data_IF_119123350004
#
_entry.id   IF_119123350004
#
_cell.length_a   1.000
_cell.length_b   1.000
_cell.length_c   1.000
_cell.angle_alpha   90.00
_cell.angle_beta   90.00
_cell.angle_gamma   90.00
#
_symmetry.space_group_name_H-M   'P 1'
#
loop_
_entity.id
_entity.type
_entity.pdbx_description
1 polymer ?
#
# COMPACT_ATOMS: atom_id res chain seq x y z
N UNK A 1 12.55 41.36 -8.66
CA UNK A 1 11.33 41.81 -7.91
C UNK A 1 9.89 42.02 -9.31
N UNK A 2 9.87 42.32 -10.32
CA UNK A 2 8.65 42.46 -11.47
C UNK A 2 8.47 40.75 -11.44
N UNK A 3 9.02 40.17 -11.71
CA UNK A 3 8.54 38.66 -12.05
C UNK A 3 7.67 38.08 -11.10
N UNK A 4 8.24 37.91 -9.64
CA UNK A 4 7.60 37.74 -8.04
C UNK A 4 5.96 38.52 -8.08
N UNK A 5 5.88 39.83 -8.79
CA UNK A 5 4.81 40.49 -8.76
C UNK A 5 3.70 40.34 -9.34
N UNK A 6 4.45 39.62 -10.79
CA UNK A 6 3.39 39.03 -11.82
C UNK A 6 3.00 37.66 -11.41
N UNK A 7 3.11 36.94 -10.92
CA UNK A 7 3.14 35.28 -10.18
C UNK A 7 2.00 35.41 -9.46
N UNK A 8 2.32 36.21 -8.87
CA UNK A 8 1.69 37.12 -7.21
C UNK A 8 0.17 37.26 -7.71
N UNK A 9 0.23 38.18 -8.82
CA UNK A 9 -1.28 38.81 -9.21
C UNK A 9 -1.79 37.84 -10.42
N UNK A 10 -1.17 36.97 -10.84
CA UNK A 10 -1.71 35.55 -11.81
C UNK A 10 -2.63 34.92 -10.71
N UNK A 11 -1.94 34.71 -9.60
CA UNK A 11 -2.56 33.76 -8.94
C UNK A 11 -3.37 34.16 -7.67
N UNK A 12 -3.75 35.57 -7.47
CA UNK A 12 -4.59 36.43 -7.08
C UNK A 12 -6.37 36.46 -7.76
N UNK A 13 -5.71 36.51 -9.13
CA UNK A 13 -7.02 36.45 -10.20
C UNK A 13 -7.38 34.97 -10.40
N UNK A 14 -6.77 34.08 -10.20
CA UNK A 14 -7.57 32.90 -10.06
C UNK A 14 -8.74 32.28 -9.16
N UNK A 15 -7.92 32.74 -7.84
CA UNK A 15 -8.86 32.84 -6.59
C UNK A 15 -10.13 33.60 -6.43
N UNK A 16 -9.87 34.90 -7.39
CA UNK A 16 -10.88 35.87 -7.60
C UNK A 16 -12.24 35.22 -8.54
N UNK A 17 -11.67 34.45 -9.00
CA UNK A 17 -12.71 33.53 -9.93
C UNK A 17 -13.48 32.65 -9.04
N UNK A 18 -13.06 31.39 -8.02
CA UNK A 18 -13.37 30.26 -7.71
C UNK A 18 -14.46 31.28 -6.42
N UNK A 19 -14.65 32.64 -5.96
CA UNK A 19 -15.65 32.56 -4.87
C UNK A 19 -17.50 33.27 -5.61
N UNK A 20 -17.73 33.20 -6.49
CA UNK A 20 -18.78 33.53 -7.28
C UNK A 20 -19.72 32.41 -7.61
N UNK A 21 -19.84 31.16 -6.98
CA UNK A 21 -20.69 30.49 -6.78
C UNK A 21 -20.78 29.99 -5.52
N UNK A 22 -21.11 30.78 -4.48
CA UNK A 22 -21.88 30.66 -3.62
C UNK A 22 -23.77 31.32 -3.33
N UNK A 23 -24.57 30.74 -3.21
CA UNK A 23 -25.93 31.25 -2.59
C UNK A 23 -26.90 30.91 -3.81
N UNK A 24 -26.93 29.47 -3.44
CA UNK A 24 -28.46 28.97 -3.73
C UNK A 24 -28.96 27.61 -2.66
N UNK A 25 -28.63 28.18 -1.39
CA UNK A 25 -28.73 26.85 -0.13
C UNK A 25 -30.50 26.70 -0.22
N UNK A 26 -30.76 26.44 -0.92
CA UNK A 26 -32.15 25.72 -0.73
C UNK A 26 -32.01 24.82 0.59
N UNK A 27 -32.92 25.65 1.75
CA UNK A 27 -32.95 24.83 3.08
C UNK A 27 -33.50 23.24 2.57
N UNK A 28 -32.77 22.26 2.53
CA UNK A 28 -32.75 20.93 2.71
C UNK A 28 -33.52 20.42 4.01
N UNK A 29 -34.94 20.47 4.61
CA UNK A 29 -35.07 19.91 5.82
C UNK A 29 -34.89 18.19 6.12
N UNK A 30 -33.58 17.65 6.88
CA UNK A 30 -33.58 16.36 7.36
C UNK A 30 -33.94 15.49 5.77
N UNK A 31 -32.56 15.57 5.08
CA UNK A 31 -32.66 14.60 3.86
C UNK A 31 -31.69 13.88 4.50
N UNK A 32 -31.83 12.83 5.09
CA UNK A 32 -31.22 12.04 5.92
C UNK A 32 -30.05 11.58 4.26
N UNK A 33 -28.46 12.04 4.35
CA UNK A 33 -27.95 11.60 3.37
C UNK A 33 -27.75 10.03 2.58
N UNK A 34 -27.88 9.67 2.12
CA UNK A 34 -27.74 8.49 1.04
C UNK A 34 -26.85 8.38 1.32
N UNK A 35 -26.52 6.57 1.94
CA UNK A 35 -24.98 6.61 1.81
C UNK A 35 -24.51 6.22 0.89
N UNK A 36 -22.98 6.64 0.05
CA UNK A 36 -22.39 6.55 -0.97
C UNK A 36 -22.31 5.90 -1.71
N UNK A 37 -22.47 5.12 -2.47
CA UNK A 37 -22.43 4.13 -3.34
C UNK A 37 -21.22 4.19 -4.68
N UNK A 38 -20.72 3.20 -4.53
CA UNK A 38 -19.33 2.92 -5.15
C UNK A 38 -19.80 1.23 -6.24
N UNK A 39 -20.24 1.77 -7.37
CA UNK A 39 -20.84 1.09 -8.69
C UNK A 39 -19.33 0.67 -9.61
N UNK A 40 -18.55 0.39 -9.34
CA UNK A 40 -17.22 -0.61 -10.13
C UNK A 40 -17.63 -1.72 -10.09
N UNK A 41 -17.03 -2.88 -11.58
CA UNK A 41 -16.59 -3.84 -11.99
C UNK A 41 -15.72 -4.81 -10.92
N UNK A 42 -14.92 -3.89 -9.75
CA UNK A 42 -13.89 -4.61 -9.49
C UNK A 42 -13.89 -4.40 -7.41
N UNK A 43 -15.36 -3.76 -6.60
CA UNK A 43 -15.54 -3.33 -5.68
C UNK A 43 -16.88 -4.85 -5.29
N UNK A 44 -16.63 -5.07 -4.30
CA UNK A 44 -16.78 -6.04 -3.59
C UNK A 44 -17.97 -5.66 -2.98
N UNK A 45 -18.45 -4.72 -1.78
CA UNK A 45 -19.64 -4.27 -1.27
C UNK A 45 -19.98 -3.03 -1.45
N UNK A 46 -18.99 -2.07 -2.19
CA UNK A 46 -19.43 -0.70 -2.90
C UNK A 46 -20.44 0.19 -1.83
N UNK A 47 -21.02 -0.51 -1.23
CA UNK A 47 -21.65 0.60 -0.30
C UNK A 47 -21.74 -0.19 1.39
N UNK A 48 -22.18 0.77 2.35
CA UNK A 48 -22.45 -0.47 3.83
C UNK A 48 -23.62 -0.37 3.92
N UNK A 49 -24.89 -0.56 3.15
CA UNK A 49 -25.58 -1.44 3.29
C UNK A 49 -25.23 -2.28 2.75
N UNK A 50 -24.66 -2.74 1.72
CA UNK A 50 -24.54 -4.22 1.30
C UNK A 50 -23.19 -4.89 2.40
N UNK A 51 -22.65 -4.11 3.03
CA UNK A 51 -21.29 -4.31 3.42
C UNK A 51 -22.44 -5.08 5.28
N UNK A 52 -23.49 -4.36 5.07
CA UNK A 52 -24.24 -4.70 6.71
C UNK A 52 -25.28 -5.90 6.55
N UNK A 53 -25.43 -5.91 4.88
CA UNK A 53 -26.61 -7.05 4.83
C UNK A 53 -25.93 -8.50 4.36
N UNK A 54 -24.41 -8.58 4.05
CA UNK A 54 -23.71 -9.65 3.49
C UNK A 54 -24.04 -10.61 4.81
N UNK A 55 -23.99 -11.57 3.86
CA UNK A 55 -23.42 -13.07 4.96
C UNK A 55 -22.02 -13.42 5.13
N UNK A 56 -21.85 -13.37 6.94
CA UNK A 56 -20.64 -12.77 7.14
C UNK A 56 -20.53 -11.36 7.90
N UNK A 57 -19.31 -11.27 8.36
CA UNK A 57 -19.15 -9.81 8.63
C UNK A 57 -18.53 -8.79 7.86
N UNK A 58 -18.45 -7.67 7.40
CA UNK A 58 -18.11 -7.06 6.31
C UNK A 58 -17.80 -5.62 6.67
N UNK A 59 -17.23 -4.91 6.38
CA UNK A 59 -17.21 -3.05 6.82
C UNK A 59 -16.76 -2.65 5.43
N UNK A 60 -17.38 -1.05 5.45
CA UNK A 60 -17.15 -0.26 4.31
C UNK A 60 -16.69 1.31 4.72
N UNK A 61 -15.47 1.55 4.50
CA UNK A 61 -15.18 3.06 4.38
C UNK A 61 -15.75 3.55 2.96
N UNK A 62 -15.62 4.72 3.29
CA UNK A 62 -16.36 5.30 2.18
C UNK A 62 -15.08 6.47 1.92
N UNK A 63 -15.77 6.99 0.97
CA UNK A 63 -14.29 8.16 0.33
C UNK A 63 -14.30 9.14 0.99
N UNK A 64 -16.05 9.58 2.13
CA UNK A 64 -16.13 10.57 2.82
C UNK A 64 -15.12 10.62 4.18
N UNK A 65 -15.45 9.20 4.46
CA UNK A 65 -14.80 8.63 6.05
C UNK A 65 -13.75 8.78 5.38
N UNK A 66 -12.82 8.20 4.63
CA UNK A 66 -10.98 8.74 4.08
C UNK A 66 -11.03 9.74 4.41
N UNK A 67 -11.71 10.73 3.47
CA UNK A 67 -11.39 12.49 3.35
C UNK A 67 -11.76 13.13 4.73
N UNK A 68 -12.69 12.75 5.57
CA UNK A 68 -12.53 13.38 6.84
C UNK A 68 -11.72 13.81 7.60
N UNK A 69 -10.46 12.76 7.87
CA UNK A 69 -9.26 12.91 8.39
C UNK A 69 -8.08 13.13 7.88
N UNK A 70 -7.90 12.70 6.13
CA UNK A 70 -6.72 12.74 5.64
C UNK A 70 -5.97 12.24 5.93
N UNK A 71 -6.17 10.70 6.41
CA UNK A 71 -5.39 9.76 6.89
C UNK A 71 -4.01 9.83 5.92
N UNK A 72 -3.27 9.53 5.93
CA UNK A 72 -1.54 9.01 5.22
C UNK A 72 -1.43 7.45 5.27
N UNK A 73 -2.16 7.08 6.69
CA UNK A 73 -1.42 6.06 7.60
C UNK A 73 -2.44 5.18 7.29
N UNK A 74 -2.58 3.94 6.88
CA UNK A 74 -3.39 2.56 6.86
C UNK A 74 -4.13 2.53 8.26
N UNK A 75 -3.15 2.28 9.42
CA UNK A 75 -3.58 2.10 10.24
C UNK A 75 -4.95 2.94 11.39
N UNK A 76 -4.29 4.07 11.05
CA UNK A 76 -5.34 5.20 11.39
C UNK A 76 -6.87 5.30 10.69
N UNK A 77 -7.04 4.87 9.33
CA UNK A 77 -7.80 5.01 8.64
C UNK A 77 -8.84 3.29 8.97
N UNK A 78 -7.98 2.09 9.22
CA UNK A 78 -8.65 1.33 10.16
C UNK A 78 -8.92 1.03 11.26
N UNK A 79 -8.54 1.26 12.10
CA UNK A 79 -8.82 1.88 13.29
C UNK A 79 -10.14 1.90 13.74
N UNK A 80 -10.88 2.06 12.87
CA UNK A 80 -12.53 2.28 13.17
C UNK A 80 -12.67 1.15 13.10
N UNK A 81 -12.80 0.01 12.76
CA UNK A 81 -13.01 -1.28 12.62
C UNK A 81 -12.52 -2.57 13.35
N UNK A 82 -13.68 -2.77 14.22
CA UNK A 82 -13.19 -3.29 15.34
C UNK A 82 -12.81 -5.02 14.86
N UNK A 83 -12.39 -5.17 15.75
CA UNK A 83 -11.52 -6.43 15.53
C UNK A 83 -10.32 -6.72 14.14
N UNK A 84 -10.16 -5.04 13.80
CA UNK A 84 -8.80 -5.24 13.75
C UNK A 84 -7.86 -4.74 14.67
N UNK A 85 -6.55 -5.44 14.52
CA UNK A 85 -5.64 -4.58 15.73
C UNK A 85 -4.00 -4.58 14.30
N UNK A 86 -3.14 -3.96 14.82
CA UNK A 86 -1.96 -3.55 14.36
C UNK A 86 -0.77 -3.72 15.20
N UNK A 87 0.57 -3.88 14.54
CA UNK A 87 1.34 -3.68 15.46
C UNK A 87 2.22 -2.87 14.26
N UNK A 88 2.58 -1.35 15.13
CA UNK A 88 3.77 -0.15 14.35
C UNK A 88 4.96 -0.50 14.54
N UNK A 89 5.50 -0.26 13.53
CA UNK A 89 7.05 -0.52 12.97
C UNK A 89 7.64 0.58 12.84
N UNK A 90 7.10 1.92 12.02
CA UNK A 90 8.03 3.01 11.78
C UNK A 90 7.31 4.12 12.43
N UNK A 91 6.29 3.94 12.78
CA UNK A 91 5.57 6.09 12.85
C UNK A 91 4.78 6.32 11.93
N UNK A 92 4.79 5.85 10.85
CA UNK A 92 4.26 7.20 9.10
C UNK A 92 3.27 5.84 8.51
N UNK A 93 3.44 4.49 9.26
CA UNK A 93 2.52 3.54 8.31
C UNK A 93 2.92 2.81 7.28
N UNK A 94 4.14 3.07 6.81
CA UNK A 94 5.27 2.38 6.08
C UNK A 94 5.18 0.91 5.23
N UNK A 95 4.45 0.50 7.06
CA UNK A 95 5.18 -0.95 7.18
C UNK A 95 3.89 -1.48 7.80
N UNK A 96 2.76 -1.79 7.23
CA UNK A 96 1.57 -2.21 8.29
C UNK A 96 1.61 -3.38 8.35
N UNK A 97 1.58 -3.96 9.99
CA UNK A 97 1.53 -4.90 10.26
C UNK A 97 -0.34 -5.70 11.03
N UNK A 98 -1.29 -5.85 9.64
CA UNK A 98 -2.62 -5.69 10.32
C UNK A 98 -2.97 -7.44 10.31
N UNK A 99 -3.63 -7.31 11.65
CA UNK A 99 -4.63 -8.41 12.11
C UNK A 99 -5.88 -8.21 12.33
N UNK A 100 -6.57 -9.24 11.86
CA UNK A 100 -7.71 -9.22 12.01
C UNK A 100 -8.49 -10.70 12.63
N UNK A 101 -9.06 -10.06 13.90
CA UNK A 101 -9.77 -11.62 15.02
C UNK A 101 -8.33 -12.20 15.71
N UNK A 102 -7.35 -11.71 15.94
CA UNK A 102 -6.48 -12.15 16.67
C UNK A 102 -5.53 -13.21 15.94
N UNK A 103 -5.24 -12.68 14.70
CA UNK A 103 -4.15 -13.74 13.65
C UNK A 103 -3.13 -13.42 14.08
N UNK A 104 -1.88 -13.55 13.91
CA UNK A 104 -0.59 -13.02 13.88
C UNK A 104 -0.63 -11.44 12.59
N UNK A 105 -0.57 -10.20 13.24
CA UNK A 105 0.10 -9.44 12.44
C UNK A 105 1.07 -8.59 11.47
N UNK A 106 1.88 -10.08 11.85
CA UNK A 106 3.37 -10.08 11.04
C UNK A 106 3.13 -10.17 9.52
N UNK A 107 3.98 -8.93 9.15
CA UNK A 107 3.89 -8.50 8.19
C UNK A 107 2.37 -8.74 7.10
N UNK A 108 1.08 -8.41 7.81
CA UNK A 108 -0.09 -9.36 7.46
C UNK A 108 -0.44 -10.67 6.78
N UNK A 109 0.52 -11.06 7.10
CA UNK A 109 0.55 -12.54 6.13
C UNK A 109 -0.60 -13.71 6.49
N UNK A 110 -1.44 -13.46 7.40
CA UNK A 110 -3.01 -14.09 7.49
C UNK A 110 -4.17 -13.17 6.96
N UNK A 111 -3.91 -12.72 5.87
CA UNK A 111 -5.25 -11.40 5.82
C UNK A 111 -4.72 -11.61 3.91
N UNK A 112 -5.77 -11.66 3.16
CA UNK A 112 -5.80 -11.58 1.65
C UNK A 112 -5.63 -10.12 1.77
N UNK A 113 -4.91 -9.37 0.66
CA UNK A 113 -4.46 -7.95 0.25
C UNK A 113 -5.05 -7.43 -1.29
N UNK A 114 -6.12 -6.81 -1.58
CA UNK A 114 -6.08 -6.69 -2.74
C UNK A 114 -6.25 -4.90 -3.51
N UNK A 115 -6.24 -5.13 -4.36
CA UNK A 115 -6.73 -3.70 -4.87
C UNK A 115 -8.05 -3.88 -6.37
N UNK A 116 -8.63 -3.40 -6.30
CA UNK A 116 -9.41 -3.45 -7.60
C UNK A 116 -10.05 -4.77 -7.20
N UNK A 117 -10.31 -5.55 -6.09
CA UNK A 117 -10.82 -7.06 -6.46
C UNK A 117 -9.42 -7.98 -6.99
N UNK A 118 -7.73 -7.38 -7.36
CA UNK A 118 -7.33 -8.09 -7.11
C UNK A 118 -6.04 -8.25 -6.29
N UNK A 119 -5.47 -9.58 -6.34
CA UNK A 119 -4.70 -9.76 -5.43
C UNK A 119 -3.51 -8.96 -5.53
N UNK A 120 -3.12 -7.83 -4.48
CA UNK A 120 -1.78 -7.29 -4.54
C UNK A 120 -0.10 -7.67 -3.52
N UNK A 121 -0.56 -8.47 -2.81
CA UNK A 121 0.41 -8.94 -2.20
C UNK A 121 1.57 -9.56 -3.00
N UNK A 122 2.98 -8.97 -3.05
CA UNK A 122 3.98 -9.57 -3.71
C UNK A 122 4.01 -10.43 -4.33
N UNK A 123 3.77 -11.91 -3.48
CA UNK A 123 4.15 -13.28 -3.81
C UNK A 123 2.44 -13.84 -2.91
N UNK A 124 1.02 -13.92 -3.38
CA UNK A 124 0.49 -14.44 -2.58
C UNK A 124 0.44 -15.63 -1.76
N UNK A 125 0.90 -16.74 -2.57
CA UNK A 125 1.05 -17.96 -2.68
C UNK A 125 2.71 -18.52 -2.08
N UNK A 126 3.55 -17.69 -3.03
CA UNK A 126 5.08 -18.40 -2.54
C UNK A 126 5.54 -17.78 -1.36
N UNK A 127 5.06 -16.75 -1.11
CA UNK A 127 5.76 -15.59 -0.02
C UNK A 127 4.47 -14.90 0.50
N UNK A 128 3.75 -15.26 1.36
CA UNK A 128 2.23 -14.56 2.12
C UNK A 128 2.74 -13.02 2.76
N UNK A 129 4.08 -12.58 2.93
CA UNK A 129 4.29 -11.18 3.86
C UNK A 129 3.67 -10.62 2.51
N UNK A 130 3.29 -9.55 3.02
CA UNK A 130 2.80 -7.77 2.61
C UNK A 130 3.89 -7.11 2.81
N UNK A 131 4.87 -6.86 1.65
CA UNK A 131 5.35 -5.69 2.00
C UNK A 131 5.63 -4.50 1.28
N UNK A 132 4.40 -4.63 0.33
CA UNK A 132 3.77 -3.62 -0.41
C UNK A 132 2.08 -3.25 -0.09
N UNK A 133 1.95 -2.21 0.01
CA UNK A 133 -0.16 -1.64 0.47
C UNK A 133 0.00 -0.46 0.16
N UNK A 134 -1.12 -0.21 -0.99
CA UNK A 134 -1.27 0.76 -1.46
C UNK A 134 -1.39 1.99 -0.86
N UNK A 135 -0.91 3.40 -1.17
CA UNK A 135 -1.10 4.41 -0.48
C UNK A 135 -2.93 4.72 0.17
N UNK A 136 -3.28 5.40 1.19
CA UNK A 136 -4.55 5.29 1.86
C UNK A 136 -4.93 6.88 0.35
N UNK A 137 -4.17 7.68 0.49
CA UNK A 137 -4.90 9.22 0.02
C UNK A 137 -5.12 9.31 -1.14
N UNK A 138 -4.72 8.06 -2.15
CA UNK A 138 -5.08 7.58 -3.64
C UNK A 138 -6.56 6.60 -3.53
N UNK A 139 -7.02 5.62 -2.61
CA UNK A 139 -8.24 5.59 -2.15
C UNK A 139 -9.46 5.98 -2.31
N UNK A 140 -10.49 5.77 -3.05
CA UNK A 140 -11.62 6.00 -2.33
C UNK A 140 -12.74 5.11 -1.61
N UNK A 141 -12.19 4.04 -1.28
CA UNK A 141 -12.81 3.26 -1.00
C UNK A 141 -12.34 2.50 -0.16
N UNK A 142 -12.41 1.89 1.60
CA UNK A 142 -11.54 0.26 2.07
C UNK A 142 -12.66 -0.54 2.22
N UNK A 143 -12.82 -1.39 1.52
CA UNK A 143 -13.40 -2.96 1.57
C UNK A 143 -12.96 -3.98 2.53
N UNK A 144 -13.30 -4.31 4.05
CA UNK A 144 -12.86 -5.20 5.12
C UNK A 144 -14.05 -6.36 5.33
N UNK A 145 -13.38 -7.56 4.76
CA UNK A 145 -13.95 -8.52 4.74
C UNK A 145 -13.81 -9.84 5.88
N UNK A 146 -14.58 -10.34 6.79
CA UNK A 146 -14.64 -10.96 7.66
C UNK A 146 -15.14 -12.62 7.83
N UNK A 147 -14.57 -13.40 8.34
CA UNK A 147 -14.96 -14.58 8.22
C UNK A 147 -15.79 -15.71 7.16
N UNK A 148 -16.79 -16.00 7.09
CA UNK A 148 -16.99 -16.47 5.16
C UNK A 148 -16.96 -15.79 4.43
N UNK A 149 -17.31 -14.68 4.44
CA UNK A 149 -17.40 -13.83 3.37
C UNK A 149 -16.34 -13.16 2.49
N UNK A 150 -14.78 -13.59 3.04
CA UNK A 150 -13.42 -13.87 2.33
C UNK A 150 -12.61 -15.01 1.62
N UNK A 151 -13.67 -16.14 2.19
CA UNK A 151 -13.17 -17.45 1.76
C UNK A 151 -13.10 -17.23 -0.41
N UNK A 152 -13.50 -16.58 -1.00
CA UNK A 152 -13.55 -16.50 -2.26
C UNK A 152 -12.29 -15.77 -3.09
N UNK A 153 -11.58 -14.78 -1.44
CA UNK A 153 -10.90 -13.86 -2.52
C UNK A 153 -9.07 -14.56 -2.04
N UNK A 154 -8.74 -15.86 -2.15
CA UNK A 154 -7.53 -16.11 -2.45
C UNK A 154 -6.79 -17.01 -1.17
N UNK A 155 -5.63 -16.91 -1.07
CA UNK A 155 -4.65 -17.52 0.25
C UNK A 155 -4.91 -16.74 1.40
N UNK A 156 -4.30 -17.75 2.34
CA UNK A 156 -4.31 -16.86 3.58
C UNK A 156 -5.12 -16.03 3.90
N UNK A 157 -6.80 -16.08 3.61
CA UNK A 157 -7.65 -15.46 4.31
C UNK A 157 -8.14 -15.74 5.79
N UNK A 158 -7.47 -15.91 6.80
CA UNK A 158 -7.61 -16.99 8.23
C UNK A 158 -8.19 -15.90 8.92
N UNK A 159 -7.49 -14.36 8.98
CA UNK A 159 -7.67 -13.42 9.45
C UNK A 159 -9.08 -12.71 8.46
N UNK A 160 -8.84 -12.39 7.51
CA UNK A 160 -9.65 -11.81 6.52
C UNK A 160 -9.31 -11.90 5.11
N UNK A 161 -9.86 -10.51 4.66
CA UNK A 161 -9.54 -10.01 3.28
C UNK A 161 -9.67 -8.67 3.17
N UNK A 162 -8.92 -7.75 2.82
CA UNK A 162 -8.80 -6.08 2.84
C UNK A 162 -9.05 -5.41 1.08
N UNK A 163 -10.16 -5.21 0.53
CA UNK A 163 -9.79 -4.66 -0.83
C UNK A 163 -9.83 -3.48 -0.74
N UNK A 164 -8.79 -2.58 -1.51
CA UNK A 164 -8.49 -0.94 -1.98
C UNK A 164 -9.63 -1.20 -3.13
N UNK A 165 -10.00 0.13 -3.17
CA UNK A 165 -10.83 1.10 -4.15
C UNK A 165 -10.34 1.75 -4.59
N UNK A 166 -9.63 1.82 -5.92
CA UNK A 166 -8.88 3.15 -6.47
C UNK A 166 -9.63 3.98 -6.83
N UNK A 167 -8.78 5.42 -7.05
CA UNK A 167 -9.71 6.63 -7.82
C UNK A 167 -10.12 6.12 -9.13
N UNK A 168 -11.48 6.54 -9.51
CA UNK A 168 -11.90 5.87 -10.74
C UNK A 168 -12.01 6.94 -11.71
N UNK A 169 -12.25 6.72 -12.89
CA UNK A 169 -12.62 7.52 -14.16
C UNK A 169 -14.11 8.61 -13.76
N UNK A 170 -13.49 9.75 -13.97
CA UNK A 170 -14.80 10.44 -13.43
C UNK A 170 -15.74 10.64 -14.82
N UNK A 171 -16.62 10.89 -14.74
CA UNK A 171 -17.88 10.93 -15.34
C UNK A 171 -17.70 12.18 -16.13
N UNK A 172 -17.50 13.12 -15.72
CA UNK A 172 -17.21 14.60 -16.24
C UNK A 172 -15.87 15.27 -16.16
N UNK A 173 -15.32 16.40 -16.69
CA UNK A 173 -13.55 16.55 -16.08
C UNK A 173 -13.72 17.01 -14.52
N UNK A 174 -13.13 16.46 -14.27
CA UNK A 174 -12.90 16.65 -12.84
C UNK A 174 -11.10 17.01 -12.21
N UNK A 175 -10.70 18.29 -11.85
CA UNK A 175 -9.35 17.62 -11.75
C UNK A 175 -9.46 18.54 -9.67
N UNK A 176 -8.66 18.14 -8.99
CA UNK A 176 -7.99 17.89 -7.75
C UNK A 176 -6.92 17.89 -7.61
N UNK A 177 -6.52 19.00 -6.62
CA UNK A 177 -5.50 18.78 -6.29
C UNK A 177 -5.40 18.89 -4.73
N UNK A 178 -4.61 17.96 -3.71
CA UNK A 178 -4.80 18.34 -2.41
C UNK A 178 -2.94 18.36 -2.15
N UNK A 179 -2.67 19.22 -1.25
CA UNK A 179 -1.43 19.29 -0.37
C UNK A 179 -1.53 19.82 0.86
N UNK A 180 -0.24 18.68 2.11
CA UNK A 180 -0.36 19.10 3.43
C UNK A 180 1.41 19.27 3.35
N UNK A 181 1.36 19.68 4.56
CA UNK A 181 2.57 19.83 5.25
C UNK A 181 2.30 20.02 6.68
N UNK A 182 3.46 19.39 7.31
CA UNK A 182 3.15 19.16 9.07
C UNK A 182 4.81 18.92 9.60
N UNK A 183 4.86 18.61 10.58
CA UNK A 183 6.18 18.61 11.47
C UNK A 183 6.77 17.62 10.99
N UNK A 184 8.26 17.38 11.09
CA UNK A 184 9.62 16.75 10.67
C UNK A 184 9.38 16.86 8.80
N UNK A 185 9.25 17.72 8.39
CA UNK A 185 8.84 18.13 7.28
C UNK A 185 8.21 17.16 5.70
N UNK A 186 7.27 16.86 6.85
CA UNK A 186 6.23 16.09 6.44
C UNK A 186 5.43 16.61 5.17
N UNK A 187 5.70 16.13 4.20
CA UNK A 187 5.14 16.74 2.91
C UNK A 187 4.02 15.78 2.25
N UNK A 188 2.89 16.44 1.39
CA UNK A 188 2.15 15.35 0.83
C UNK A 188 1.49 16.29 -0.49
N UNK A 189 1.81 15.55 -1.02
CA UNK A 189 0.99 16.38 -3.13
C UNK A 189 0.59 14.88 -3.32
N UNK A 190 -0.92 15.45 -3.87
CA UNK A 190 -1.88 14.58 -4.06
C UNK A 190 -2.70 15.42 -5.04
N UNK A 191 -2.53 14.55 -6.60
CA UNK A 191 -3.29 15.44 -7.76
C UNK A 191 -4.05 14.34 -8.56
N UNK A 192 -5.27 14.35 -8.91
CA UNK A 192 -6.10 13.89 -9.36
C UNK A 192 -6.72 14.30 -11.09
N UNK A 193 -6.34 14.21 -12.21
CA UNK A 193 -7.13 14.73 -13.35
C UNK A 193 -7.78 13.81 -14.05
N UNK A 194 -9.17 14.03 -14.51
CA UNK A 194 -9.24 13.16 -15.62
C UNK A 194 -11.12 13.40 -16.43
N UNK A 195 -11.79 13.33 -17.38
CA UNK A 195 -12.76 12.79 -17.92
C UNK A 195 -13.16 11.65 -18.46
N UNK A 196 -14.89 12.03 -18.55
CA UNK A 196 -15.07 10.97 -19.80
C UNK A 196 -15.71 11.57 -20.46
N UNK A 197 -16.00 10.57 -21.77
CA UNK A 197 -16.83 11.28 -23.09
C UNK A 197 -17.66 10.07 -23.44
N UNK A 198 -18.67 10.09 -24.23
CA UNK A 198 -19.52 8.73 -24.77
C UNK A 198 -18.71 7.78 -24.74
N UNK A 199 -17.71 7.54 -25.44
CA UNK A 199 -17.14 5.82 -25.34
C UNK A 199 -15.70 5.97 -24.92
N UNK A 200 -15.53 7.00 -24.31
CA UNK A 200 -13.97 7.27 -23.71
C UNK A 200 -13.88 8.18 -22.61
N UNK A 201 -13.29 6.85 -21.66
CA UNK A 201 -13.18 7.53 -20.60
C UNK A 201 -11.23 7.74 -19.73
N UNK A 202 -10.66 8.53 -19.12
CA UNK A 202 -9.46 9.27 -18.94
C UNK A 202 -9.32 9.25 -17.22
N UNK A 203 -8.31 9.05 -16.71
CA UNK A 203 -7.74 9.39 -15.71
C UNK A 203 -6.19 9.51 -15.46
N UNK A 204 -5.38 10.37 -14.72
CA UNK A 204 -4.50 10.43 -14.05
C UNK A 204 -4.18 10.88 -12.60
N UNK A 205 -3.34 10.29 -12.16
CA UNK A 205 -3.20 10.60 -10.33
C UNK A 205 -1.42 10.06 -9.85
N UNK A 206 -1.35 11.70 -9.49
CA UNK A 206 -0.19 11.19 -8.59
C UNK A 206 0.25 12.16 -7.43
N UNK A 207 0.88 10.86 -6.56
CA UNK A 207 1.21 11.36 -5.31
C UNK A 207 2.39 11.23 -4.65
N UNK A 208 2.73 12.52 -4.25
CA UNK A 208 3.97 12.13 -3.45
C UNK A 208 4.31 12.24 -2.03
N UNK A 209 4.50 11.22 -1.41
CA UNK A 209 4.35 11.88 0.64
C UNK A 209 5.66 11.79 0.92
N UNK A 210 6.36 12.57 1.98
CA UNK A 210 7.84 12.36 2.11
C UNK A 210 7.67 13.27 3.82
N UNK A 211 9.01 12.44 4.07
CA UNK A 211 9.28 13.40 5.62
C UNK A 211 10.71 13.17 5.66
N UNK A 212 11.26 13.92 6.65
CA UNK A 212 12.91 13.98 7.07
C UNK A 212 12.83 12.93 8.51
N UNK A 213 11.46 12.64 8.27
CA UNK A 213 11.64 11.46 10.03
C UNK A 213 11.88 12.92 11.15
N UNK A 214 11.31 11.78 11.92
CA UNK A 214 11.74 11.83 13.91
C UNK A 214 12.73 11.62 14.11
N UNK A 215 13.13 10.65 14.18
CA UNK A 215 13.86 9.83 14.88
C UNK A 215 15.94 10.44 14.27
N UNK A 216 16.44 10.65 15.91
CA UNK A 216 17.62 11.29 15.69
C UNK A 216 18.67 10.33 15.51
N UNK A 217 18.88 10.56 14.10
CA UNK A 217 20.08 9.79 13.85
C UNK A 217 21.51 10.63 13.94
N UNK A 218 22.62 9.97 14.65
CA UNK A 218 23.84 10.49 14.70
C UNK A 218 24.52 11.22 13.27
N UNK A 219 24.98 12.59 13.16
CA UNK A 219 25.32 13.23 12.06
C UNK A 219 24.16 13.91 11.24
N UNK A 220 23.14 14.28 12.74
CA UNK A 220 22.30 14.95 11.58
C UNK A 220 21.48 14.06 10.18
N UNK A 221 21.59 13.22 9.92
CA UNK A 221 21.26 12.27 9.24
C UNK A 221 19.35 11.75 8.70
N UNK A 222 19.20 12.15 7.78
CA UNK A 222 17.90 12.26 7.48
C UNK A 222 17.43 10.59 7.92
N UNK A 223 16.07 10.25 8.28
CA UNK A 223 15.94 9.01 9.01
C UNK A 223 13.97 9.07 8.37
N UNK A 224 13.79 9.73 7.57
CA UNK A 224 12.81 9.62 7.06
C UNK A 224 12.56 8.99 5.17
N UNK A 225 11.57 9.35 4.66
CA UNK A 225 11.09 8.38 3.63
C UNK A 225 10.80 9.40 2.02
N UNK A 226 10.83 8.99 0.96
CA UNK A 226 10.34 9.52 -0.26
C UNK A 226 9.38 8.45 -0.76
N UNK A 227 8.15 8.92 -1.00
CA UNK A 227 7.57 7.97 -2.33
C UNK A 227 6.92 8.77 -3.18
N UNK A 228 6.55 8.19 -4.69
CA UNK A 228 6.32 8.58 -5.44
C UNK A 228 5.10 7.31 -5.92
N UNK A 229 4.21 7.80 -6.93
CA UNK A 229 3.22 7.13 -7.10
C UNK A 229 2.20 7.73 -8.30
N UNK A 230 2.38 7.08 -9.38
CA UNK A 230 1.84 7.48 -10.48
C UNK A 230 0.58 6.53 -11.16
N UNK A 231 -0.94 6.76 -11.19
CA UNK A 231 -1.66 5.97 -11.87
C UNK A 231 -2.77 6.75 -12.94
N UNK A 232 -2.63 5.69 -13.51
CA UNK A 232 -3.05 5.99 -15.30
C UNK A 232 -4.00 4.98 -15.74
N UNK A 233 -5.34 5.07 -15.57
CA UNK A 233 -6.52 4.69 -16.17
C UNK A 233 -7.08 5.17 -17.64
N UNK A 234 -7.75 4.50 -18.53
CA UNK A 234 -8.16 4.46 -19.73
C UNK A 234 -9.18 3.50 -19.60
N UNK A 235 -10.73 4.27 -20.09
CA UNK A 235 -11.99 3.26 -20.30
C UNK A 235 -12.45 3.28 -21.77
N UNK A 236 -13.25 2.31 -22.33
CA UNK A 236 -13.83 2.13 -24.14
C UNK A 236 -14.88 1.81 -23.04
N UNK A 237 -16.09 2.48 -23.76
CA UNK A 237 -17.40 1.78 -23.63
C UNK A 237 -17.93 1.44 -24.83
N UNK A 238 -18.91 0.87 -25.32
CA UNK A 238 -19.70 0.44 -26.35
C UNK A 238 -20.29 1.33 -26.66
N UNK A 239 -21.20 2.06 -27.70
CA UNK A 239 -22.20 2.74 -27.91
C UNK A 239 -23.36 2.45 -26.89
N UNK A 240 -24.34 3.73 -26.08
CA UNK A 240 -25.60 3.68 -25.49
C UNK A 240 -26.48 2.80 -26.40
N UNK A 241 -26.62 2.75 -27.76
CA UNK A 241 -27.42 2.31 -28.91
C UNK A 241 -26.90 0.90 -28.67
N UNK A 242 -26.29 -0.07 -28.18
CA UNK A 242 -25.55 -1.28 -28.79
C UNK A 242 -26.60 -2.06 -27.80
N UNK A 243 -26.76 -3.16 -28.53
CA UNK A 243 -27.72 -4.14 -27.79
C UNK A 243 -26.76 -4.72 -26.55
N UNK A 244 -25.71 -5.17 -26.79
CA UNK A 244 -24.96 -5.27 -25.37
C UNK A 244 -24.12 -4.33 -25.21
N UNK A 245 -24.23 -4.20 -23.96
CA UNK A 245 -23.48 -3.25 -23.16
C UNK A 245 -21.90 -3.73 -22.66
N UNK A 246 -20.97 -2.82 -22.84
CA UNK A 246 -19.75 -3.41 -22.81
C UNK A 246 -18.46 -2.55 -22.24
N UNK A 247 -17.61 -2.48 -21.52
CA UNK A 247 -16.84 -1.62 -21.40
C UNK A 247 -15.29 -2.43 -21.06
N UNK A 248 -14.28 -1.50 -21.46
CA UNK A 248 -12.95 -2.26 -21.30
C UNK A 248 -12.20 -1.17 -20.93
N UNK A 249 -11.80 -0.92 -19.53
CA UNK A 249 -10.48 -0.81 -18.86
C UNK A 249 -9.43 -1.11 -18.61
N UNK A 250 -8.65 0.17 -18.77
CA UNK A 250 -6.78 -0.37 -18.64
C UNK A 250 -6.42 0.05 -17.63
N UNK A 251 -5.50 -0.34 -16.39
CA UNK A 251 -5.42 0.76 -15.35
C UNK A 251 -3.70 0.37 -15.55
N UNK A 252 -2.89 1.32 -15.31
CA UNK A 252 -1.11 1.34 -15.41
C UNK A 252 -0.88 2.27 -14.02
N UNK A 253 -0.53 1.25 -12.69
CA UNK A 253 0.25 2.07 -11.69
C UNK A 253 1.84 1.85 -11.68
N UNK A 254 2.54 2.65 -11.01
CA UNK A 254 3.74 2.44 -10.84
C UNK A 254 4.09 3.35 -9.21
N UNK A 255 4.99 2.62 -8.53
CA UNK A 255 5.23 3.72 -7.09
C UNK A 255 6.57 3.25 -6.80
N UNK A 256 7.44 4.25 -6.59
CA UNK A 256 8.67 3.81 -5.63
C UNK A 256 8.58 4.86 -4.47
N UNK A 257 9.36 3.87 -3.54
CA UNK A 257 9.54 4.18 -2.25
C UNK A 257 11.50 4.36 -1.77
N UNK A 258 11.84 5.25 -0.98
CA UNK A 258 13.11 5.01 -0.75
C UNK A 258 12.68 5.62 0.86
N UNK A 259 13.16 4.92 1.95
CA UNK A 259 13.07 4.87 3.56
C UNK A 259 13.90 4.72 4.40
N UNK A 260 14.81 6.08 4.68
CA UNK A 260 16.07 5.46 5.38
C UNK A 260 15.70 5.34 6.97
N UNK A 261 14.65 5.00 6.96
CA UNK A 261 13.82 4.87 8.63
C UNK A 261 14.45 3.52 8.89
N UNK A 262 15.92 3.81 10.18
CA UNK A 262 16.02 2.86 10.63
C UNK A 262 15.66 1.67 11.55
N UNK A 263 15.79 0.40 11.45
CA UNK A 263 15.02 -0.52 11.77
C UNK A 263 15.18 -1.29 13.11
N UNK A 264 16.73 -0.93 13.55
CA UNK A 264 17.59 -1.24 14.29
C UNK A 264 16.93 -0.76 15.64
N UNK A 265 16.66 -1.19 16.76
CA UNK A 265 16.53 -1.14 18.15
C UNK A 265 17.22 -0.46 19.08
N UNK A 266 17.08 -0.08 20.03
CA UNK A 266 17.93 0.49 20.90
C UNK A 266 18.19 -0.47 22.01
N UNK A 267 19.30 -0.17 22.97
CA UNK A 267 19.54 -1.26 24.61
C UNK A 267 18.26 -0.66 25.00
N UNK A 268 17.73 -0.56 26.08
CA UNK A 268 17.36 -0.77 27.75
C UNK A 268 17.44 0.68 27.99
N UNK A 269 18.66 0.62 28.41
CA UNK A 269 19.24 1.59 29.01
C UNK A 269 19.19 2.87 27.94
N UNK A 270 19.01 2.90 26.67
CA UNK A 270 19.58 3.99 26.02
C UNK A 270 18.13 4.74 25.21
N UNK A 271 17.63 3.87 25.55
CA UNK A 271 15.96 3.72 24.98
C UNK A 271 15.37 4.64 26.34
N UNK A 272 15.99 4.44 27.61
CA UNK A 272 14.93 5.29 28.97
C UNK A 272 16.01 6.48 28.32
N UNK A 273 17.05 6.96 28.24
CA UNK A 273 17.48 8.16 28.11
C UNK A 273 17.17 8.56 26.71
N UNK A 274 16.90 8.00 25.72
CA UNK A 274 16.30 8.89 24.76
C UNK A 274 15.45 7.78 23.85
N UNK A 275 14.46 7.99 23.32
CA UNK A 275 13.90 6.81 22.90
C UNK A 275 13.25 6.75 21.03
N UNK A 276 13.81 8.22 21.15
CA UNK A 276 13.73 8.91 19.72
C UNK A 276 15.25 8.77 18.93
N UNK A 277 16.64 8.08 19.81
CA UNK A 277 17.92 7.87 19.57
C UNK A 277 18.34 6.98 18.31
N UNK A 278 19.13 6.85 17.35
CA UNK A 278 19.43 6.02 16.80
C UNK A 278 20.79 5.99 16.34
N UNK A 279 21.40 4.65 16.59
CA UNK A 279 22.62 4.26 16.21
C UNK A 279 23.35 4.73 14.79
N UNK A 280 24.72 5.14 15.17
CA UNK A 280 25.38 5.41 13.94
C UNK A 280 25.62 4.70 13.18
N UNK A 281 25.74 3.01 13.53
CA UNK A 281 26.04 2.20 13.07
C UNK A 281 24.41 1.73 12.26
N UNK A 282 23.97 1.99 12.44
CA UNK A 282 22.35 1.78 10.93
C UNK A 282 22.39 2.74 9.79
N UNK A 283 23.19 3.73 9.87
CA UNK A 283 23.33 5.00 8.74
C UNK A 283 23.27 4.66 7.59
N UNK A 284 23.40 3.35 7.11
CA UNK A 284 22.88 2.77 5.67
C UNK A 284 21.38 1.78 5.73
N UNK A 285 21.15 1.70 7.03
CA UNK A 285 19.96 1.26 6.66
C UNK A 285 18.90 1.86 6.06
N UNK A 286 18.09 1.16 5.14
CA UNK A 286 16.79 1.64 3.83
C UNK A 286 16.38 0.31 3.46
N UNK A 287 15.29 0.96 2.86
CA UNK A 287 14.15 0.51 2.42
C UNK A 287 14.19 1.11 1.13
N UNK A 288 14.20 -0.04 -0.23
CA UNK A 288 14.09 0.86 -1.44
C UNK A 288 13.13 -0.37 -2.03
N UNK A 289 12.67 0.47 -2.52
CA UNK A 289 11.49 -0.50 -3.48
C UNK A 289 10.31 0.19 -4.53
N UNK A 290 9.99 -0.59 -5.44
CA UNK A 290 9.18 -0.66 -6.55
C UNK A 290 8.50 -1.62 -6.79
N UNK A 291 7.02 -0.66 -7.00
CA UNK A 291 6.04 -1.43 -7.61
C UNK A 291 5.27 -1.16 -9.02
N UNK A 292 5.18 -2.28 -9.79
CA UNK A 292 4.21 -1.68 -11.12
C UNK A 292 2.85 -2.89 -11.16
N UNK A 293 2.21 -2.05 -11.51
CA UNK A 293 0.98 -3.14 -11.97
C UNK A 293 -0.05 -2.43 -13.46
N UNK A 294 -0.19 -3.74 -14.15
CA UNK A 294 -0.91 -3.65 -15.18
C UNK A 294 -1.91 -4.31 -14.94
N UNK A 295 -2.85 -3.89 -15.23
CA UNK A 295 -4.97 -3.95 -15.14
C UNK A 295 -5.64 -4.13 -16.17
N UNK A 296 -5.86 -4.85 -16.67
CA UNK A 296 -7.14 -4.61 -17.87
C UNK A 296 -8.31 -5.44 -17.35
N UNK A 297 -9.70 -4.44 -16.50
CA UNK A 297 -10.93 -5.34 -16.87
C UNK A 297 -11.99 -5.11 -18.22
N UNK A 298 -12.06 -6.09 -18.80
CA UNK A 298 -13.84 -6.19 -19.27
C UNK A 298 -15.14 -6.49 -19.03
N UNK A 299 -15.43 -5.35 -18.90
CA UNK A 299 -17.03 -6.11 -18.61
C UNK A 299 -17.69 -5.83 -19.59
N UNK A 300 -19.20 -7.38 -19.51
CA UNK A 300 -19.92 -7.56 -20.63
C UNK A 300 -21.13 -7.84 -19.66
N UNK A 301 -22.40 -6.89 -19.83
CA UNK A 301 -23.90 -6.49 -19.46
C UNK A 301 -24.70 -7.58 -20.87
N UNK A 302 -24.63 -8.29 -21.15
CA UNK A 302 -25.89 -9.70 -21.80
C UNK A 302 -26.89 -9.37 -21.38
N UNK A 303 -27.58 -8.65 -20.43
CA UNK A 303 -28.78 -8.22 -20.18
C UNK A 303 -28.73 -7.42 -18.36
N UNK A 304 -29.86 -6.83 -18.44
CA UNK A 304 -29.53 -6.17 -17.03
C UNK A 304 -29.59 -7.00 -15.93
N UNK A 305 -29.70 -8.69 -16.43
CA UNK A 305 -29.67 -10.06 -15.26
C UNK A 305 -28.67 -10.62 -15.41
N UNK A 306 -27.67 -10.35 -15.86
CA UNK A 306 -26.45 -11.16 -16.76
C UNK A 306 -25.43 -10.48 -17.08
N UNK A 307 -24.64 -10.71 -15.48
CA UNK A 307 -23.37 -10.04 -16.30
C UNK A 307 -22.06 -10.74 -16.05
N UNK A 308 -21.19 -10.49 -16.77
CA UNK A 308 -19.26 -11.04 -17.07
C UNK A 308 -18.13 -9.84 -16.69
N UNK A 309 -17.31 -9.95 -15.40
CA UNK A 309 -16.37 -9.37 -15.56
C UNK A 309 -15.28 -10.13 -15.72
N UNK A 310 -13.80 -9.65 -16.36
CA UNK A 310 -13.39 -10.48 -16.75
C UNK A 310 -11.91 -9.52 -16.51
N UNK A 311 -10.62 -10.43 -15.32
CA UNK A 311 -9.75 -9.65 -15.30
C UNK A 311 -8.28 -9.86 -15.74
N UNK A 312 -7.35 -9.72 -16.41
CA UNK A 312 -6.04 -9.23 -17.00
C UNK A 312 -5.33 -8.65 -15.59
N UNK A 313 -4.38 -9.65 -14.92
CA UNK A 313 -3.40 -8.51 -14.09
C UNK A 313 -1.80 -8.93 -14.04
N UNK A 314 -0.80 -8.01 -13.99
CA UNK A 314 0.24 -8.39 -14.00
C UNK A 314 0.78 -7.13 -12.87
N UNK A 315 1.65 -7.81 -11.58
CA UNK A 315 2.30 -6.97 -10.54
C UNK A 315 3.30 -7.42 -10.65
N UNK A 316 4.58 -6.47 -10.66
CA UNK A 316 5.87 -6.65 -10.65
C UNK A 316 6.45 -6.01 -9.22
N UNK A 317 7.11 -6.65 -8.17
CA UNK A 317 7.53 -5.87 -7.00
C UNK A 317 9.30 -6.12 -6.83
N UNK A 318 9.94 -5.24 -6.50
CA UNK A 318 11.04 -5.33 -6.43
C UNK A 318 11.55 -4.23 -4.55
N UNK A 319 12.20 -5.39 -3.84
CA UNK A 319 12.61 -4.67 -2.82
C UNK A 319 14.10 -5.04 -2.04
N UNK A 320 14.72 -3.64 -1.82
CA UNK A 320 16.07 -3.98 -1.04
C UNK A 320 15.91 -3.80 0.22
N UNK A 321 15.92 -4.25 1.24
CA UNK A 321 15.83 -4.00 2.43
C UNK A 321 17.28 -4.32 3.18
N UNK A 322 17.97 -3.31 3.37
CA UNK A 322 19.32 -2.75 3.29
C UNK A 322 19.27 -2.88 4.90
N UNK A 323 20.24 -3.65 5.57
CA UNK A 323 19.94 -3.15 6.80
C UNK A 323 21.14 -4.12 7.98
N UNK A 324 21.97 -3.11 8.91
CA UNK A 324 22.88 -3.69 9.69
C UNK A 324 22.44 -5.30 10.09
N UNK A 325 23.05 -6.24 9.75
CA UNK A 325 23.11 -7.23 10.50
C UNK A 325 24.08 -7.50 11.86
N UNK A 326 25.66 -7.89 11.33
CA UNK A 326 26.54 -7.95 11.76
C UNK A 326 27.25 -7.43 12.32
N UNK A 327 27.85 -7.59 13.86
CA UNK A 327 28.97 -6.69 14.16
C UNK A 327 30.68 -7.45 14.38
N UNK A 328 31.46 -7.10 13.52
CA UNK A 328 32.79 -7.64 14.39
C UNK A 328 33.67 -6.65 14.97
N UNK A 329 34.03 -7.35 16.34
CA UNK A 329 35.06 -6.21 17.41
C UNK A 329 36.16 -7.33 17.69
N UNK A 330 37.30 -7.46 17.35
CA UNK A 330 38.41 -7.99 17.68
C UNK A 330 38.50 -9.52 16.97
N UNK A 331 37.92 -9.78 16.32
CA UNK A 331 37.81 -10.94 15.03
C UNK A 331 36.53 -11.79 15.53
N UNK A 332 35.86 -11.24 16.84
CA UNK A 332 34.49 -11.58 16.92
C UNK A 332 33.40 -11.49 16.25
N UNK A 333 32.70 -12.23 15.73
CA UNK A 333 31.62 -11.48 14.43
C UNK A 333 30.29 -11.96 15.40
N UNK A 334 29.13 -10.85 15.92
CA UNK A 334 28.00 -11.23 16.26
C UNK A 334 26.47 -10.13 15.65
N UNK A 335 25.61 -11.06 15.86
CA UNK A 335 24.30 -10.60 15.13
C UNK A 335 24.46 -9.51 16.23
N UNK A 336 23.80 -7.71 15.45
CA UNK A 336 22.87 -7.01 16.02
C UNK A 336 21.98 -7.24 17.05
N UNK A 337 21.15 -8.26 16.68
CA UNK A 337 19.80 -8.40 17.65
C UNK A 337 20.70 -9.15 19.06
N UNK A 338 21.60 -10.05 18.95
CA UNK A 338 22.03 -10.85 20.09
C UNK A 338 23.13 -9.51 20.75
N UNK A 339 23.93 -8.46 19.87
CA UNK A 339 24.33 -7.10 20.89
C UNK A 339 23.11 -6.52 21.43
N UNK A 340 22.74 -5.99 20.55
CA UNK A 340 21.23 -5.23 21.46
C UNK A 340 20.44 -5.65 22.58
N UNK A 341 20.77 -7.50 22.84
CA UNK A 341 19.50 -7.90 23.64
C UNK A 341 20.68 -8.36 25.34
N UNK A 342 22.17 -7.87 24.71
CA UNK A 342 23.01 -8.66 26.08
C UNK A 342 24.39 -6.83 25.51
N UNK A 343 24.36 -6.05 25.75
CA UNK A 343 25.02 -5.07 25.28
C UNK A 343 26.31 -4.78 26.08
N UNK A 344 25.68 -5.47 28.07
CA UNK A 344 26.94 -5.68 28.71
C UNK A 344 28.05 -6.82 28.44
N UNK A 345 27.41 -7.89 27.64
CA UNK A 345 27.86 -8.99 27.50
C UNK A 345 29.52 -8.63 26.19
N UNK A 346 28.65 -7.81 25.57
CA UNK A 346 29.08 -7.17 23.79
C UNK A 346 29.15 -6.16 24.02
N UNK A 347 30.19 -5.66 24.70
CA UNK A 347 30.92 -4.15 25.31
C UNK A 347 31.68 -3.59 24.14
N UNK A 348 32.22 -4.03 23.73
CA UNK A 348 33.02 -3.30 22.21
C UNK A 348 32.06 -3.55 21.11
N UNK A 349 31.47 -4.49 20.86
CA UNK A 349 30.38 -4.45 19.43
C UNK A 349 29.22 -3.27 20.14
N UNK A 350 28.70 -3.02 21.12
CA UNK A 350 27.42 -2.17 21.07
C UNK A 350 28.74 -0.62 21.05
N UNK A 351 29.30 -0.72 21.29
CA UNK A 351 30.49 1.02 21.68
C UNK A 351 30.77 0.95 20.22
N UNK A 352 30.80 -0.02 19.11
CA UNK A 352 31.22 0.68 17.94
C UNK A 352 29.80 0.71 16.85
N UNK A 353 28.66 -0.04 17.10
CA UNK A 353 27.40 0.42 17.19
C UNK A 353 27.02 1.71 17.51
N UNK A 354 27.11 2.09 18.96
CA UNK A 354 27.18 3.44 18.81
C UNK A 354 28.44 4.73 18.43
N UNK A 355 28.90 4.18 17.85
CA UNK A 355 30.15 5.23 16.71
C UNK A 355 31.25 5.59 18.01
N UNK A 356 31.70 5.00 19.11
CA UNK A 356 31.81 5.44 20.61
C UNK A 356 33.24 4.58 19.92
N UNK A 357 33.70 4.13 19.50
CA UNK A 357 35.15 3.21 18.36
C UNK A 357 35.12 3.73 16.93
N UNK A 358 36.32 3.28 16.90
CA UNK A 358 36.70 3.69 15.51
C UNK A 358 37.32 2.11 15.17
N UNK A 359 36.60 1.61 13.74
CA UNK A 359 37.26 0.51 13.51
C UNK A 359 37.45 0.37 12.00
N UNK A 360 38.99 0.36 11.33
CA UNK A 360 38.73 0.13 10.52
C UNK A 360 39.11 -1.37 9.63
N UNK A 361 38.54 -2.09 10.36
CA UNK A 361 39.48 -4.00 9.83
C UNK A 361 37.46 -4.58 9.61
N UNK A 362 36.58 -4.28 8.52
CA UNK A 362 35.65 -4.68 8.34
C UNK A 362 34.46 -5.11 9.54
N UNK A 363 34.32 -3.88 10.39
CA UNK A 363 33.60 -4.03 11.43
C UNK A 363 32.40 -3.70 11.57
N UNK A 364 31.34 -3.92 10.73
CA UNK A 364 29.90 -4.11 10.58
C UNK A 364 29.77 -4.29 8.99
N UNK A 365 28.64 -5.53 8.71
CA UNK A 365 28.46 -6.19 8.20
C UNK A 365 26.58 -5.56 7.46
N UNK A 366 26.71 -4.82 6.38
CA UNK A 366 25.14 -4.80 6.32
C UNK A 366 24.55 -5.28 5.19
N UNK A 367 23.21 -6.04 5.92
CA UNK A 367 22.72 -7.06 4.61
C UNK A 367 21.94 -6.46 3.28
N UNK A 368 22.12 -6.75 2.51
CA UNK A 368 21.58 -6.49 1.15
C UNK A 368 20.26 -7.78 1.04
N UNK A 369 18.91 -7.62 1.27
CA UNK A 369 18.07 -8.15 1.63
C UNK A 369 16.82 -7.81 0.41
N UNK A 370 17.78 -8.59 -0.81
CA UNK A 370 17.04 -8.44 -1.87
C UNK A 370 15.78 -9.17 -2.34
N UNK A 371 14.61 -9.15 -3.06
CA UNK A 371 13.84 -9.92 -3.70
C UNK A 371 13.22 -8.93 -4.69
N UNK A 372 13.25 -9.76 -5.92
CA UNK A 372 12.04 -9.75 -6.66
C UNK A 372 10.67 -10.62 -6.84
N UNK A 373 9.64 -10.04 -6.88
CA UNK A 373 8.79 -10.66 -6.92
C UNK A 373 7.83 -10.36 -8.28
N UNK A 374 6.74 -11.30 -8.27
CA UNK A 374 6.29 -11.56 -9.83
C UNK A 374 4.76 -12.19 -9.47
N UNK A 375 3.63 -11.27 -10.13
CA UNK A 375 2.57 -12.60 -9.69
C UNK A 375 1.55 -11.78 -10.73
N UNK A 376 0.76 -12.73 -11.32
CA UNK A 376 -0.31 -12.32 -12.53
C UNK A 376 -1.10 -13.27 -13.01
N UNK A 377 -2.23 -12.94 -13.51
CA UNK A 377 -3.54 -14.32 -13.42
C UNK A 377 -4.64 -13.43 -14.55
N UNK A 378 -5.64 -14.66 -14.43
CA UNK A 378 -7.12 -14.19 -14.78
C UNK A 378 -7.93 -14.87 -13.78
N UNK A 379 -8.99 -13.85 -13.76
CA UNK A 379 -10.41 -14.15 -12.83
C UNK A 379 -11.45 -13.65 -13.79
N UNK A 380 -12.43 -14.49 -13.47
CA UNK A 380 -13.73 -13.49 -14.71
C UNK A 380 -14.71 -14.37 -13.62
N UNK A 381 -15.64 -13.44 -13.29
CA UNK A 381 -17.03 -13.07 -12.75
C UNK A 381 -17.71 -13.30 -13.56
N UNK A 382 -18.98 -13.99 -12.96
CA UNK A 382 -20.39 -14.32 -13.47
C UNK A 382 -21.39 -13.75 -12.54
N UNK A 383 -22.43 -13.29 -12.59
CA UNK A 383 -23.23 -12.29 -12.23
C UNK A 383 -24.80 -12.80 -12.73
N UNK A 384 -25.56 -13.78 -12.53
CA UNK A 384 -26.35 -13.96 -12.68
C UNK A 384 -27.63 -13.29 -11.60
N UNK A 385 -28.54 -12.10 -11.84
CA UNK A 385 -29.95 -12.02 -10.80
C UNK A 385 -31.44 -12.28 -11.49
N UNK A 386 -31.63 -12.81 -10.93
CA UNK A 386 -33.72 -12.79 -11.17
C UNK A 386 -34.69 -12.50 -9.87
N UNK A 387 -35.76 -12.63 -10.20
CA UNK A 387 -37.07 -12.61 -9.29
C UNK A 387 -37.56 -13.66 -9.54
N UNK A 388 -37.51 -14.11 -8.20
CA UNK A 388 -38.91 -15.83 -8.03
C UNK A 388 -40.18 -15.60 -7.83
N UNK A 389 -40.78 -16.36 -7.73
CA UNK A 389 -41.70 -16.35 -7.14
C UNK A 389 -41.77 -15.93 -5.86
N UNK A 390 -43.12 -14.59 -5.58
CA UNK A 390 -43.06 -13.85 -4.36
C UNK A 390 -42.21 -12.76 -4.42
N UNK A 391 -42.24 -12.45 -5.66
CA UNK A 391 -40.90 -11.55 -5.83
C UNK A 391 -39.57 -11.29 -4.30
N UNK A 392 -39.35 -12.54 -4.37
CA UNK A 392 -37.66 -13.17 -4.17
C UNK A 392 -37.05 -12.58 -4.74
N UNK A 393 -35.48 -11.69 -4.52
CA UNK A 393 -34.56 -11.16 -4.89
C UNK A 393 -33.56 -12.48 -5.05
N UNK A 394 -33.08 -12.94 -5.88
CA UNK A 394 -31.64 -14.22 -6.68
C UNK A 394 -30.92 -13.73 -6.96
N UNK A 395 -29.53 -14.00 -6.76
CA UNK A 395 -28.70 -13.36 -7.48
C UNK A 395 -27.20 -15.17 -6.98
N UNK A 396 -27.00 -14.98 -8.39
CA UNK A 396 -26.25 -16.18 -8.35
C UNK A 396 -24.76 -15.44 -8.87
N UNK A 397 -23.91 -15.67 -8.00
CA UNK A 397 -22.18 -15.62 -8.50
C UNK A 397 -21.17 -16.55 -8.95
N UNK A 398 -21.00 -16.84 -9.63
CA UNK A 398 -19.65 -17.72 -9.97
C UNK A 398 -18.41 -17.01 -10.49
N UNK A 399 -17.60 -17.37 -9.93
CA UNK A 399 -16.04 -17.08 -10.09
C UNK A 399 -14.79 -18.28 -10.28
N UNK A 400 -13.89 -17.96 -11.11
CA UNK A 400 -12.96 -18.53 -11.67
C UNK A 400 -11.61 -17.63 -11.56
N UNK A 401 -10.51 -18.14 -11.53
CA UNK A 401 -9.13 -17.38 -11.22
C UNK A 401 -8.00 -18.35 -11.34
N UNK A 402 -7.33 -18.49 -12.34
CA UNK A 402 -6.16 -18.49 -12.51
C UNK A 402 -4.86 -17.88 -12.24
N UNK A 403 -4.06 -18.05 -11.33
CA UNK A 403 -3.06 -17.11 -10.52
C UNK A 403 -1.36 -17.76 -10.79
N UNK A 404 -0.52 -17.17 -11.19
CA UNK A 404 0.78 -17.61 -10.80
C UNK A 404 1.59 -16.43 -10.14
N UNK A 405 2.40 -16.76 -9.20
CA UNK A 405 3.55 -16.11 -8.41
C UNK A 405 4.74 -16.58 -8.25
N UNK A 406 5.35 -15.67 -7.89
CA UNK A 406 6.72 -16.05 -8.02
C UNK A 406 8.41 -15.10 -6.70
N UNK A 407 8.32 -15.51 -5.92
CA UNK A 407 9.96 -14.69 -5.57
C UNK A 407 11.20 -14.74 -5.54
N UNK A 408 11.94 -14.61 -6.74
CA UNK A 408 13.29 -14.51 -6.42
C UNK A 408 13.75 -13.91 -5.42
N UNK A 409 14.56 -14.88 -4.66
CA UNK A 409 15.39 -14.35 -3.52
C UNK A 409 16.52 -14.06 -3.37
N UNK A 410 17.53 -13.42 -3.33
CA UNK A 410 19.13 -13.08 -3.76
C UNK A 410 19.48 -12.13 -2.96
N UNK A 411 20.51 -12.29 -1.96
CA UNK A 411 20.88 -11.81 -0.41
C UNK A 411 22.50 -11.76 -0.50
N UNK A 412 23.33 -10.89 -0.09
CA UNK A 412 25.07 -10.31 0.17
C UNK A 412 24.53 -9.72 1.17
N UNK A 413 26.03 -9.76 2.14
CA UNK A 413 26.18 -8.56 2.75
C UNK A 413 27.50 -7.74 2.35
N UNK A 414 27.51 -6.77 2.70
CA UNK A 414 28.39 -5.69 2.05
C UNK A 414 29.28 -5.53 3.41
N UNK A 415 30.73 -5.10 3.25
CA UNK A 415 31.03 -4.63 4.53
C UNK A 415 31.67 -3.36 4.66
N UNK A 416 31.65 -2.55 6.23
CA UNK A 416 31.61 -1.48 5.97
C UNK A 416 32.50 -1.14 7.45
N UNK A 417 33.58 -0.30 7.51
CA UNK A 417 34.52 0.61 8.52
C UNK A 417 33.80 1.71 9.20
N UNK A 418 33.37 1.95 10.70
CA UNK A 418 33.33 2.74 11.35
C UNK A 418 33.99 4.16 11.53
N UNK A 419 34.16 5.35 11.31
CA UNK A 419 35.14 5.70 11.80
C UNK A 419 34.40 7.34 12.60
N UNK A 420 34.36 7.79 13.64
CA UNK A 420 33.96 8.61 14.23
C UNK A 420 32.10 8.94 13.77
N UNK A 421 31.53 7.48 13.99
CA UNK A 421 30.75 7.66 13.79
C UNK A 421 29.65 7.47 12.20
N UNK A 422 31.15 7.56 11.13
CA UNK A 422 30.35 7.72 10.19
C UNK A 422 31.18 6.25 9.35
N UNK A 423 30.01 5.69 8.17
CA UNK A 423 30.37 4.06 7.72
C UNK A 423 31.07 4.27 6.25
N UNK A 424 31.89 3.60 5.96
CA UNK A 424 32.65 3.64 4.72
C UNK A 424 32.71 2.33 4.45
N UNK A 425 32.38 2.11 2.92
CA UNK A 425 32.15 0.83 1.94
C UNK A 425 33.40 0.23 1.86
N UNK A 426 34.13 -0.98 2.98
CA UNK A 426 35.23 -1.78 2.69
C UNK A 426 35.30 -2.67 1.69
N UNK A 427 34.33 -3.28 1.36
CA UNK A 427 34.11 -4.17 -0.10
C UNK A 427 32.49 -4.66 0.10
N UNK A 428 32.17 -4.91 -1.15
CA UNK A 428 30.74 -5.52 -1.76
C UNK A 428 30.85 -7.05 -1.74
N UNK A 429 29.77 -7.10 -1.55
CA UNK A 429 29.44 -8.95 -1.33
C UNK A 429 29.06 -9.05 -2.44
N UNK A 430 29.37 -10.53 -2.54
CA UNK A 430 28.87 -11.16 -4.19
C UNK A 430 27.40 -11.32 -4.35
N UNK A 431 26.48 -11.12 -5.42
CA UNK A 431 24.84 -11.47 -5.20
C UNK A 431 24.72 -12.86 -5.07
N UNK A 432 23.79 -12.93 -4.35
CA UNK A 432 23.45 -14.70 -3.68
C UNK A 432 24.10 -15.50 -2.35
N UNK A 433 25.45 -14.68 -2.31
CA UNK A 433 26.28 -15.20 -1.26
C UNK A 433 25.58 -15.44 0.25
N UNK A 434 24.82 -14.52 0.37
CA UNK A 434 23.82 -15.28 1.72
C UNK A 434 22.10 -15.41 1.55
N UNK A 435 22.42 -15.68 0.29
CA UNK A 435 20.72 -16.78 0.02
C UNK A 435 20.29 -16.32 -1.34
N UNK A 436 20.03 -17.50 -2.01
CA UNK A 436 19.73 -17.77 -3.26
C UNK A 436 18.85 -18.51 -3.41
N UNK A 437 17.33 -18.18 -3.79
CA UNK A 437 16.61 -19.25 -4.18
C UNK A 437 15.35 -18.82 -5.01
N UNK A 438 14.59 -19.11 -5.80
CA UNK A 438 13.34 -18.87 -6.93
C UNK A 438 11.87 -19.63 -5.91
N UNK A 439 11.31 -19.33 -5.18
CA UNK A 439 9.74 -20.04 -5.24
C UNK A 439 8.86 -19.32 -5.65
N UNK A 440 7.90 -20.51 -6.39
CA UNK A 440 7.29 -20.15 -7.33
C UNK A 440 5.53 -21.08 -7.38
N UNK A 441 4.59 -20.29 -7.02
CA UNK A 441 3.19 -21.16 -7.24
C UNK A 441 1.95 -20.96 -8.36
N UNK A 442 1.44 -21.86 -8.68
CA UNK A 442 0.40 -22.12 -9.92
C UNK A 442 -0.56 -22.46 -8.60
N UNK A 443 -2.13 -21.49 -9.00
CA UNK A 443 -3.70 -21.80 -8.73
C UNK A 443 -4.58 -21.80 -9.02
N UNK A 444 -5.39 -22.69 -9.02
CA UNK A 444 -6.31 -22.34 -9.77
C UNK A 444 -7.47 -21.93 -8.69
N UNK A 445 -8.38 -21.44 -8.56
CA UNK A 445 -9.54 -21.38 -7.86
C UNK A 445 -11.31 -21.32 -8.46
N UNK A 446 -12.31 -21.35 -7.75
CA UNK A 446 -13.60 -21.49 -8.64
C UNK A 446 -14.66 -21.48 -7.01
N UNK A 447 -15.64 -20.79 -7.28
CA UNK A 447 -16.40 -20.60 -6.15
C UNK A 447 -17.61 -20.58 -6.93
N UNK A 448 -18.67 -20.61 -6.28
CA UNK A 448 -20.44 -20.64 -6.39
C UNK A 448 -20.82 -19.86 -5.30
N UNK A 449 -21.41 -18.69 -5.01
CA UNK A 449 -22.49 -17.61 -4.12
C UNK A 449 -23.62 -17.71 -4.43
N UNK A 450 -24.78 -18.21 -3.71
CA UNK A 450 -26.36 -17.98 -4.46
C UNK A 450 -26.53 -17.31 -2.87
N UNK A 451 -27.13 -16.40 -3.07
CA UNK A 451 -28.21 -15.69 -1.92
C UNK A 451 -29.73 -15.13 -2.30
#
# INVERSE_FOLDING_TARGET
>A
MKKIVFTLTLISTLLSYSQNQEQNQLKIDSITALDEVIIKPNTILGNKFVAKNRTGAAYFLSTTELAEFNFSDIHRALNKIAGINFYEEDGFGLRPNISIRGTSPERSSKIAIMEDGILISPAPYSASSAYYFPSVARMQAVEVLKVSSQIQYGPYTTGGAINFVSTEIPESFKGKITTSYGSFDTGQLHSTFGNSFDNFGYMIEYLNYNSDGFKALGNNLNTGFDINEITSKIRLNSSDQSLISQSLEFKFHYYDEISNETYLGLTEDDFDINPLLRYPGSEKDKMDAEHTQYLITHQLNLSERFKITSNIYYNGFKRNWYKLDDIVYNGDSQKISKVLSNPNQYSGHISLVRGELNETDNSLKVKANNREYLSKGVQTKIDYHWYGKNESFNDLEIGFRFHYDEEDRFQWEDIYNINNGFLSLSEYGDRGSQGNRISSANSFASYIMYK
#
